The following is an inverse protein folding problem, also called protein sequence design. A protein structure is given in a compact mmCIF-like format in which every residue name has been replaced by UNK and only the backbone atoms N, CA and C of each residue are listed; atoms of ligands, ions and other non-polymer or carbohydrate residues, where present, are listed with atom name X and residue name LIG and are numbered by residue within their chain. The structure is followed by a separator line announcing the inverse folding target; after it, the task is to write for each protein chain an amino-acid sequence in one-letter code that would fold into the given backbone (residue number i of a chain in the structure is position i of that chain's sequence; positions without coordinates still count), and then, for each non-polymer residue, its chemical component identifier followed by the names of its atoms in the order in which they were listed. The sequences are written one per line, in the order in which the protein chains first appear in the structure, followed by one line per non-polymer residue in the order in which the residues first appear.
data_IF_130442533398
#
_entry.id   IF_130442533398
#
_cell.length_a   1.000
_cell.length_b   1.000
_cell.length_c   1.000
_cell.angle_alpha   90.00
_cell.angle_beta   90.00
_cell.angle_gamma   90.00
#
_symmetry.space_group_name_H-M   'P 1'
#
loop_
_entity.id
_entity.type
_entity.pdbx_description
1 polymer ?
#
# COMPACT_ATOMS: atom_id res chain seq x y z
N UNK A 1 20.28 -45.65 -75.62
CA UNK A 1 20.35 -45.76 -74.12
C UNK A 1 20.97 -44.42 -73.28
N UNK A 2 20.23 -43.61 -73.20
CA UNK A 2 20.99 -42.17 -72.85
C UNK A 2 20.92 -42.49 -71.00
N UNK A 3 21.76 -42.48 -70.55
CA UNK A 3 21.42 -42.43 -68.72
C UNK A 3 21.77 -40.85 -68.29
N UNK A 4 20.79 -40.63 -68.07
CA UNK A 4 20.64 -38.86 -67.43
C UNK A 4 21.20 -38.78 -66.05
N UNK A 5 22.36 -38.41 -65.60
CA UNK A 5 22.63 -37.89 -64.34
C UNK A 5 22.20 -36.68 -63.73
N UNK A 6 20.83 -37.32 -63.00
CA UNK A 6 20.34 -35.87 -62.21
C UNK A 6 21.56 -35.65 -61.12
N UNK A 7 21.98 -34.88 -61.40
CA UNK A 7 23.00 -34.31 -60.04
C UNK A 7 22.03 -33.22 -59.20
N UNK A 8 21.94 -33.79 -57.95
CA UNK A 8 21.27 -32.89 -57.22
C UNK A 8 22.34 -32.15 -56.34
N UNK A 9 21.83 -30.98 -56.76
CA UNK A 9 22.48 -29.50 -56.10
C UNK A 9 21.94 -29.97 -54.37
N UNK A 10 22.68 -30.23 -53.51
CA UNK A 10 21.75 -29.98 -52.28
C UNK A 10 22.85 -28.42 -51.91
N UNK A 11 22.16 -27.81 -51.95
CA UNK A 11 22.59 -26.23 -51.22
C UNK A 11 22.35 -26.54 -49.63
N UNK A 12 23.15 -27.17 -48.75
CA UNK A 12 23.16 -26.89 -47.38
C UNK A 12 23.01 -25.64 -47.21
N UNK A 13 22.25 -24.57 -46.73
CA UNK A 13 21.60 -23.50 -46.21
C UNK A 13 22.78 -23.65 -44.94
N UNK A 14 23.81 -23.28 -44.66
CA UNK A 14 23.83 -23.27 -43.03
C UNK A 14 23.26 -22.29 -42.37
N UNK A 15 22.28 -22.10 -42.16
CA UNK A 15 21.31 -21.78 -41.02
C UNK A 15 22.37 -20.79 -40.14
N UNK A 16 23.15 -20.14 -39.74
CA UNK A 16 23.97 -19.58 -38.47
C UNK A 16 22.82 -19.39 -37.42
N UNK A 17 22.74 -19.69 -36.31
CA UNK A 17 22.00 -18.85 -35.45
C UNK A 17 22.41 -17.49 -34.93
N UNK A 18 21.58 -16.36 -35.14
CA UNK A 18 21.67 -15.10 -35.39
C UNK A 18 21.79 -15.28 -33.54
N UNK A 19 22.57 -15.22 -32.94
CA UNK A 19 22.75 -15.28 -31.69
C UNK A 19 22.49 -13.79 -31.33
N UNK A 20 21.44 -13.16 -31.36
CA UNK A 20 20.75 -11.74 -31.04
C UNK A 20 21.52 -11.76 -29.60
N UNK A 21 22.82 -11.75 -29.52
CA UNK A 21 23.27 -10.73 -28.18
C UNK A 21 23.25 -9.67 -27.84
N UNK A 22 21.58 -9.16 -27.97
CA UNK A 22 21.29 -8.44 -26.94
C UNK A 22 20.94 -8.56 -25.92
N UNK A 23 22.61 -8.65 -24.87
CA UNK A 23 22.85 -8.70 -23.23
C UNK A 23 21.65 -7.49 -22.89
N UNK A 24 20.66 -7.69 -22.84
CA UNK A 24 19.76 -7.13 -21.81
C UNK A 24 20.06 -6.60 -20.68
N UNK A 25 21.02 -5.84 -20.44
CA UNK A 25 21.58 -5.27 -19.58
C UNK A 25 20.27 -5.36 -18.22
N UNK A 26 20.27 -6.54 -17.42
CA UNK A 26 19.40 -7.16 -16.77
C UNK A 26 19.75 -5.60 -15.52
N UNK A 27 19.38 -4.84 -15.69
CA UNK A 27 19.10 -3.40 -14.85
C UNK A 27 18.59 -4.26 -13.18
N UNK A 28 19.98 -4.40 -12.49
CA UNK A 28 19.33 -4.50 -11.12
C UNK A 28 18.31 -4.00 -10.11
N UNK A 29 17.10 -4.66 -10.25
CA UNK A 29 16.33 -3.77 -9.13
C UNK A 29 16.49 -4.22 -7.88
N UNK A 30 16.78 -3.39 -6.88
CA UNK A 30 16.63 -3.46 -5.46
C UNK A 30 15.37 -3.12 -4.92
N UNK A 31 15.09 -3.44 -4.19
CA UNK A 31 13.58 -3.40 -3.27
C UNK A 31 13.67 -3.17 -1.63
N UNK A 32 13.81 -2.14 -0.97
CA UNK A 32 13.26 -2.35 0.02
C UNK A 32 11.85 -1.78 1.07
N UNK A 33 11.99 -2.55 1.95
CA UNK A 33 10.53 -2.71 2.66
C UNK A 33 10.86 -2.27 4.19
N UNK A 34 10.13 -0.98 4.94
CA UNK A 34 10.75 -0.79 5.86
C UNK A 34 8.91 -0.44 6.65
N UNK A 35 8.45 -0.78 7.51
CA UNK A 35 7.14 -0.79 8.27
C UNK A 35 7.77 0.69 9.16
N UNK A 36 6.61 1.50 9.57
CA UNK A 36 7.16 1.84 10.84
C UNK A 36 5.53 2.75 11.02
N UNK A 37 5.49 2.82 12.47
CA UNK A 37 4.46 3.18 13.54
C UNK A 37 3.97 5.43 13.31
N UNK A 38 2.64 5.28 13.03
CA UNK A 38 2.56 6.20 13.48
C UNK A 38 1.27 7.05 14.06
N UNK A 39 1.68 7.67 15.05
CA UNK A 39 0.37 8.12 15.80
C UNK A 39 -0.16 9.56 15.51
N UNK A 40 -1.31 9.80 15.28
CA UNK A 40 -2.32 10.79 15.09
C UNK A 40 -2.11 11.44 16.48
N UNK A 41 -2.92 12.72 16.07
CA UNK A 41 -3.20 14.04 17.28
C UNK A 41 -4.36 13.51 17.68
N UNK A 42 -4.44 13.67 19.45
CA UNK A 42 -5.50 13.72 20.21
C UNK A 42 -7.17 14.55 19.40
N UNK A 43 -7.61 13.80 19.37
CA UNK A 43 -9.10 14.38 18.65
C UNK A 43 -10.03 14.39 19.46
N UNK A 44 -11.06 15.44 19.49
CA UNK A 44 -12.02 15.53 20.71
C UNK A 44 -13.42 14.72 20.19
N UNK A 45 -13.74 13.71 20.75
CA UNK A 45 -15.09 13.66 20.96
C UNK A 45 -16.12 14.38 21.88
N UNK A 46 -16.09 15.42 21.53
CA UNK A 46 -17.03 16.24 22.01
C UNK A 46 -16.99 15.98 23.61
N UNK A 47 -17.58 16.50 24.84
CA UNK A 47 -18.18 15.80 26.01
C UNK A 47 -17.30 14.48 26.62
N UNK A 48 -17.42 13.88 25.63
CA UNK A 48 -17.05 12.04 25.94
C UNK A 48 -15.56 12.11 25.76
N UNK A 49 -14.67 12.84 25.55
CA UNK A 49 -13.45 12.93 25.81
C UNK A 49 -12.95 12.84 24.43
N UNK A 50 -11.34 11.95 24.46
CA UNK A 50 -10.39 12.12 23.25
C UNK A 50 -10.37 10.66 22.21
N UNK A 51 -10.37 10.74 21.22
CA UNK A 51 -9.76 9.74 20.64
C UNK A 51 -8.19 9.62 19.56
N UNK A 52 -7.44 8.73 19.62
CA UNK A 52 -6.36 8.82 18.98
C UNK A 52 -6.20 7.47 18.29
N UNK A 53 -5.59 7.66 16.83
CA UNK A 53 -5.32 6.53 16.12
C UNK A 53 -3.93 6.37 15.95
N UNK A 54 -3.01 5.32 16.03
CA UNK A 54 -1.93 5.43 15.30
C UNK A 54 -2.16 3.83 13.92
N UNK A 55 -1.03 4.44 13.41
CA UNK A 55 -1.06 3.50 11.78
C UNK A 55 0.04 3.11 11.74
N UNK A 56 0.38 1.80 11.50
CA UNK A 56 1.55 1.17 10.52
C UNK A 56 1.48 1.21 9.34
N UNK A 57 2.64 2.11 8.47
CA UNK A 57 2.70 1.95 6.97
C UNK A 57 4.05 1.80 6.77
N UNK A 58 3.65 0.73 5.72
CA UNK A 58 4.69 0.21 4.87
C UNK A 58 5.04 1.06 3.52
N UNK A 59 6.72 1.31 3.70
CA UNK A 59 7.46 1.96 2.96
C UNK A 59 8.20 1.17 1.86
N UNK A 60 7.65 0.90 0.83
CA UNK A 60 8.24 0.13 -0.63
C UNK A 60 9.03 1.35 -1.32
N UNK A 61 10.66 1.14 -1.04
CA UNK A 61 11.17 1.73 -2.24
C UNK A 61 11.62 1.09 -3.55
N UNK A 62 11.69 0.97 -4.30
CA UNK A 62 12.27 0.16 -5.91
C UNK A 62 13.56 1.04 -6.47
N UNK A 63 14.50 0.97 -6.35
CA UNK A 63 15.64 1.26 -7.00
C UNK A 63 15.77 0.34 -7.94
N UNK A 64 15.41 1.05 -9.96
CA UNK A 64 15.88 0.14 -11.12
C UNK A 64 16.56 1.21 -11.70
N UNK A 65 18.38 1.02 -11.78
CA UNK A 65 19.23 1.59 -12.04
C UNK A 65 19.04 3.29 -11.32
N UNK A 66 19.06 3.96 -12.21
CA UNK A 66 19.25 5.21 -11.10
C UNK A 66 17.52 5.83 -10.64
N UNK A 67 16.68 4.88 -11.14
CA UNK A 67 15.24 5.49 -10.83
C UNK A 67 14.42 5.27 -9.80
N UNK A 68 14.47 5.94 -9.07
CA UNK A 68 14.04 5.89 -8.02
C UNK A 68 11.88 5.64 -7.60
N UNK A 69 11.34 4.96 -7.07
CA UNK A 69 9.70 4.94 -6.89
C UNK A 69 9.72 4.93 -5.37
N UNK A 70 8.43 5.60 -4.88
CA UNK A 70 8.60 5.14 -3.19
C UNK A 70 6.73 4.46 -3.10
N UNK A 71 6.27 3.42 -2.72
CA UNK A 71 5.05 3.28 -2.85
C UNK A 71 5.01 3.22 -1.20
N UNK A 72 3.95 3.99 -0.38
CA UNK A 72 4.06 3.83 0.71
C UNK A 72 2.25 3.46 1.44
N UNK A 73 1.60 2.36 1.56
CA UNK A 73 0.59 1.12 2.43
C UNK A 73 0.14 1.11 3.83
N UNK A 74 -0.78 1.53 4.20
CA UNK A 74 -1.02 1.70 5.53
C UNK A 74 -1.21 0.42 6.06
N UNK A 75 -0.71 -0.60 6.76
CA UNK A 75 -1.06 -2.16 6.64
C UNK A 75 -2.02 -2.10 7.95
N UNK A 76 -1.85 -1.51 9.01
CA UNK A 76 -2.86 -1.64 10.02
C UNK A 76 -3.63 -0.73 10.36
N UNK A 77 -4.47 -0.32 11.24
CA UNK A 77 -4.92 0.53 12.17
C UNK A 77 -4.80 0.56 13.74
N UNK A 78 -5.01 1.22 14.90
CA UNK A 78 -5.41 0.56 15.96
C UNK A 78 -5.91 1.90 16.27
N UNK A 79 -6.31 2.15 17.49
CA UNK A 79 -7.06 3.19 18.32
C UNK A 79 -6.72 2.97 20.11
N UNK A 80 -5.39 3.19 20.06
CA UNK A 80 -4.87 3.05 21.58
C UNK A 80 -5.96 4.36 22.84
N UNK A 81 -6.25 5.26 22.37
CA UNK A 81 -7.54 6.01 22.71
C UNK A 81 -8.81 5.99 22.31
N UNK A 82 -9.69 6.01 23.26
CA UNK A 82 -11.11 5.65 22.57
C UNK A 82 -11.97 6.37 24.28
N UNK A 83 -13.14 7.27 23.99
CA UNK A 83 -13.64 7.19 25.13
C UNK A 83 -14.26 6.00 25.79
N UNK A 84 -14.39 5.90 26.83
CA UNK A 84 -14.94 4.29 27.74
C UNK A 84 -15.40 4.49 28.94
N UNK A 85 -15.87 5.65 29.73
CA UNK A 85 -16.44 6.06 30.74
C UNK A 85 -17.25 6.04 31.13
N UNK A 86 -18.30 5.73 29.55
CA UNK A 86 -19.71 5.17 29.42
C UNK A 86 -19.95 3.89 28.77
N UNK A 87 -21.64 3.37 29.50
CA UNK A 87 -21.72 2.33 28.67
C UNK A 87 -21.99 2.43 27.30
N UNK A 88 -23.02 3.74 26.75
CA UNK A 88 -22.76 4.22 25.19
C UNK A 88 -21.78 4.19 24.22
N UNK A 89 -20.73 4.78 25.27
CA UNK A 89 -19.47 5.01 24.41
C UNK A 89 -18.51 3.74 24.30
N UNK A 90 -18.72 3.03 25.38
CA UNK A 90 -17.99 1.66 24.55
C UNK A 90 -18.69 1.10 23.95
N UNK A 91 -19.93 0.58 23.85
CA UNK A 91 -20.77 0.74 22.38
C UNK A 91 -20.85 0.77 21.08
N UNK A 92 -20.68 2.32 21.10
CA UNK A 92 -20.01 3.33 20.11
C UNK A 92 -18.85 2.49 19.54
N UNK A 93 -17.64 2.77 20.72
CA UNK A 93 -16.41 2.16 19.89
C UNK A 93 -16.68 0.85 19.39
N UNK A 94 -17.37 -0.20 20.27
CA UNK A 94 -16.81 -1.75 20.05
C UNK A 94 -17.65 -1.44 18.40
N UNK A 95 -18.67 -0.63 18.00
CA UNK A 95 -19.45 -1.27 16.59
C UNK A 95 -18.62 -0.24 15.86
N UNK A 96 -18.45 0.83 16.05
CA UNK A 96 -18.61 2.01 15.20
C UNK A 96 -16.69 2.09 14.52
N UNK A 97 -15.59 1.72 15.14
CA UNK A 97 -14.02 1.36 15.48
C UNK A 97 -14.05 0.59 14.51
N UNK A 98 -14.47 -0.73 14.33
CA UNK A 98 -14.06 -1.71 13.70
C UNK A 98 -14.44 -1.52 12.26
N UNK A 99 -15.34 -0.82 11.94
CA UNK A 99 -16.24 0.15 10.92
C UNK A 99 -15.31 0.91 10.18
N UNK A 100 -14.89 1.73 10.77
CA UNK A 100 -13.83 3.07 10.77
C UNK A 100 -12.29 2.36 10.51
N UNK A 101 -11.95 1.48 10.77
CA UNK A 101 -10.73 0.65 10.45
C UNK A 101 -10.73 -0.03 9.31
N UNK A 102 -12.13 -0.72 9.44
CA UNK A 102 -12.02 -1.42 7.50
C UNK A 102 -11.48 -0.28 6.67
N UNK A 103 -12.91 0.55 6.64
CA UNK A 103 -12.77 1.82 5.46
C UNK A 103 -11.48 2.39 5.12
N UNK A 104 -11.15 2.83 6.63
CA UNK A 104 -9.67 3.65 6.16
C UNK A 104 -8.89 2.64 5.62
N UNK A 105 -8.91 1.50 5.74
CA UNK A 105 -7.71 0.46 5.14
C UNK A 105 -8.14 0.51 3.62
N UNK A 106 -9.32 -0.11 3.47
CA UNK A 106 -9.38 0.18 2.02
C UNK A 106 -9.29 1.10 1.53
N UNK A 107 -9.79 2.50 1.78
CA UNK A 107 -9.83 3.57 1.28
C UNK A 107 -8.04 4.44 1.14
N UNK A 108 -7.21 3.50 2.20
CA UNK A 108 -5.77 4.44 2.59
C UNK A 108 -5.99 5.93 2.22
N UNK A 109 -6.83 6.29 3.42
CA UNK A 109 -7.23 8.13 3.19
C UNK A 109 -7.79 8.08 4.88
N UNK A 110 -7.96 9.06 5.50
CA UNK A 110 -8.72 9.56 6.18
C UNK A 110 -10.01 10.67 5.55
N UNK A 111 -10.49 10.22 4.41
CA UNK A 111 -11.56 10.30 3.80
C UNK A 111 -12.55 9.11 3.42
N UNK A 112 -13.24 9.15 4.61
CA UNK A 112 -14.30 7.87 5.05
C UNK A 112 -15.62 8.07 5.15
N UNK A 113 -16.37 7.49 5.04
CA UNK A 113 -17.92 7.46 5.73
C UNK A 113 -17.95 7.77 7.23
N UNK A 114 -18.88 8.36 7.48
CA UNK A 114 -19.10 8.25 8.82
C UNK A 114 -20.26 7.29 9.73
N UNK A 115 -19.72 6.45 10.80
CA UNK A 115 -20.94 5.19 11.02
C UNK A 115 -22.04 6.09 11.71
N UNK A 116 -23.35 6.56 11.12
CA UNK A 116 -24.54 6.44 11.46
C UNK A 116 -24.81 6.30 13.18
N UNK A 117 -25.17 7.09 13.80
CA UNK A 117 -25.09 7.55 15.29
C UNK A 117 -23.86 7.39 15.72
N UNK A 118 -22.53 7.55 15.67
CA UNK A 118 -21.26 7.62 16.05
C UNK A 118 -20.34 8.91 14.93
N UNK A 119 -21.26 9.44 15.13
CA UNK A 119 -20.47 11.17 13.79
C UNK A 119 -19.52 11.85 14.88
N UNK A 120 -19.26 12.09 16.07
CA UNK A 120 -18.44 12.33 16.64
C UNK A 120 -17.79 11.77 16.83
N UNK A 121 -17.64 10.27 16.92
CA UNK A 121 -16.20 9.32 17.40
C UNK A 121 -16.15 9.27 15.80
N UNK A 122 -16.88 9.25 14.46
CA UNK A 122 -16.24 8.77 13.27
C UNK A 122 -14.86 10.75 12.81
N UNK A 123 -15.52 11.88 13.28
CA UNK A 123 -14.73 12.77 12.74
C UNK A 123 -13.54 12.97 13.78
N UNK A 124 -13.60 12.85 14.89
CA UNK A 124 -12.37 12.85 15.85
C UNK A 124 -11.54 11.42 15.02
N UNK A 125 -11.75 10.03 14.74
CA UNK A 125 -10.84 9.41 13.80
C UNK A 125 -10.56 9.69 12.89
N UNK A 126 -11.24 10.44 12.12
CA UNK A 126 -10.69 10.73 10.77
C UNK A 126 -9.55 12.18 11.06
N UNK A 127 -9.76 13.00 11.64
CA UNK A 127 -8.69 13.77 12.23
C UNK A 127 -8.03 13.09 12.70
N UNK A 128 -7.87 12.36 13.97
CA UNK A 128 -6.30 11.53 13.92
C UNK A 128 -5.77 10.70 13.22
N UNK A 129 -6.78 9.77 12.37
CA UNK A 129 -6.18 9.32 11.06
C UNK A 129 -5.18 10.56 10.52
N UNK A 130 -5.73 11.29 10.05
CA UNK A 130 -5.13 12.44 8.81
C UNK A 130 -3.77 13.04 9.21
N UNK A 131 -3.97 13.20 10.67
CA UNK A 131 -2.31 13.83 11.37
C UNK A 131 -1.56 12.40 11.16
N UNK A 132 -1.91 11.26 11.77
CA UNK A 132 -1.24 9.98 11.62
C UNK A 132 -0.67 9.70 9.71
N UNK A 133 -1.40 9.69 8.97
CA UNK A 133 -1.30 9.81 7.66
C UNK A 133 -0.21 10.70 7.25
N UNK A 134 -0.49 12.26 7.66
CA UNK A 134 0.51 12.96 7.46
C UNK A 134 2.12 13.49 8.02
N UNK A 135 2.20 12.68 8.91
CA UNK A 135 3.66 12.23 9.71
C UNK A 135 4.00 11.32 8.67
N UNK A 136 3.07 10.15 8.35
CA UNK A 136 3.92 9.18 7.52
C UNK A 136 4.44 9.78 5.93
N UNK A 137 3.71 10.55 5.76
CA UNK A 137 4.06 11.06 4.15
C UNK A 137 5.39 11.66 4.03
N UNK A 138 5.87 12.56 5.51
CA UNK A 138 7.52 13.40 5.78
C UNK A 138 8.54 12.89 6.29
N UNK A 139 7.88 11.18 6.44
CA UNK A 139 9.10 10.31 6.86
C UNK A 139 9.67 9.71 5.93
#
# INVERSE_FOLDING_TARGET
MRKSILILLTAAALALPIVDATAATRVKTKKIVVSKRFTGSLASVQQWGNLQVTIVVRKTTTMTGTKKKVARHMTSIAVPTSPNHTDRSVYINQNALPILKAEALKAQSANINMVSGATDSSNAFAQSLQAAIVKALHA
#
